data_IF_759064322539
#
_entry.id   IF_759064322539
#
_cell.length_a   1.000
_cell.length_b   1.000
_cell.length_c   1.000
_cell.angle_alpha   90.00
_cell.angle_beta   90.00
_cell.angle_gamma   90.00
#
_symmetry.space_group_name_H-M   'P 1'
#
loop_
_entity.id
_entity.type
_entity.pdbx_description
1 polymer ?
#
# COMPACT_ATOMS: atom_id res chain seq x y z
N UNK A 1 50.63 -0.56 -27.02
CA UNK A 1 50.01 0.03 -25.51
C UNK A 1 49.59 1.64 -25.43
N UNK A 2 48.73 1.74 -26.80
CA UNK A 2 47.80 3.15 -27.12
C UNK A 2 46.32 3.00 -26.34
N UNK A 3 46.04 1.95 -26.07
CA UNK A 3 44.55 1.82 -25.93
C UNK A 3 43.43 1.89 -24.64
N UNK A 4 44.84 2.27 -23.59
CA UNK A 4 44.33 2.70 -22.03
C UNK A 4 44.00 3.79 -21.94
N UNK A 5 44.66 4.88 -22.45
CA UNK A 5 44.60 6.02 -22.60
C UNK A 5 43.49 6.87 -23.50
N UNK A 6 43.07 6.50 -24.14
CA UNK A 6 42.08 6.78 -25.00
C UNK A 6 40.74 6.70 -24.39
N UNK A 7 40.44 5.18 -24.08
CA UNK A 7 39.06 5.13 -23.20
C UNK A 7 39.31 5.32 -21.83
N UNK A 8 40.08 6.59 -21.48
CA UNK A 8 40.04 7.05 -19.93
C UNK A 8 39.29 8.60 -20.79
N UNK A 9 39.93 8.60 -21.75
CA UNK A 9 39.55 10.14 -22.75
C UNK A 9 38.22 10.07 -23.22
N UNK A 10 37.81 9.24 -23.53
CA UNK A 10 36.43 8.66 -24.04
C UNK A 10 35.59 9.01 -23.03
N UNK A 11 35.79 8.76 -21.73
CA UNK A 11 34.94 8.18 -20.40
C UNK A 11 34.79 10.02 -19.65
N UNK A 12 35.89 10.56 -20.14
CA UNK A 12 35.87 12.19 -19.64
C UNK A 12 34.84 13.22 -20.65
N UNK A 13 35.09 12.79 -22.06
CA UNK A 13 34.11 13.80 -22.65
C UNK A 13 32.98 13.53 -22.88
N UNK A 14 32.78 12.05 -22.31
CA UNK A 14 31.21 11.89 -22.35
C UNK A 14 30.27 12.07 -20.95
N UNK A 15 31.07 12.25 -20.11
CA UNK A 15 31.02 12.86 -18.29
C UNK A 15 30.49 14.48 -18.76
N UNK A 16 31.64 14.96 -19.84
CA UNK A 16 31.64 16.55 -19.72
C UNK A 16 30.24 17.41 -20.99
N UNK A 17 30.19 16.28 -21.53
CA UNK A 17 28.81 17.07 -22.88
C UNK A 17 27.75 16.30 -22.46
N UNK A 18 26.96 15.95 -21.51
CA UNK A 18 25.94 15.60 -21.66
C UNK A 18 24.53 16.50 -22.26
N UNK A 19 24.49 15.52 -23.60
CA UNK A 19 23.59 16.11 -24.51
C UNK A 19 24.16 16.72 -26.13
N UNK A 20 25.48 16.44 -26.28
CA UNK A 20 26.07 16.87 -27.84
C UNK A 20 25.74 15.23 -28.69
N UNK A 21 26.10 14.68 -28.26
CA UNK A 21 25.81 13.03 -28.84
C UNK A 21 24.80 12.58 -28.50
N UNK A 22 24.22 11.94 -30.03
CA UNK A 22 22.85 11.01 -30.05
C UNK A 22 23.13 10.24 -28.97
N UNK A 23 22.59 9.26 -28.03
CA UNK A 23 23.35 8.42 -26.49
C UNK A 23 22.85 7.10 -27.83
N UNK A 24 22.00 6.77 -28.72
CA UNK A 24 21.91 5.55 -29.54
C UNK A 24 23.42 5.84 -30.37
N UNK A 25 23.86 6.51 -30.69
CA UNK A 25 24.60 6.67 -31.56
C UNK A 25 26.19 6.63 -30.54
N UNK A 26 26.54 6.91 -29.88
CA UNK A 26 27.31 6.49 -28.73
C UNK A 26 27.61 5.23 -28.32
N UNK A 27 26.22 4.47 -27.82
CA UNK A 27 25.72 3.31 -27.46
C UNK A 27 26.37 2.27 -28.88
N UNK A 28 25.97 2.54 -29.49
CA UNK A 28 26.44 1.52 -31.12
C UNK A 28 27.83 1.26 -31.68
N UNK A 29 28.84 3.22 -31.51
CA UNK A 29 29.86 3.24 -31.19
C UNK A 29 30.90 2.28 -30.44
N UNK A 30 30.52 2.21 -28.97
CA UNK A 30 30.88 1.36 -28.06
C UNK A 30 30.80 -0.21 -28.06
N UNK A 31 29.99 0.04 -28.55
CA UNK A 31 29.15 -1.59 -28.94
C UNK A 31 30.59 -2.40 -29.92
N UNK A 32 30.71 -1.55 -30.96
CA UNK A 32 31.31 -1.77 -32.11
C UNK A 32 33.18 -2.07 -31.35
N UNK A 33 33.67 -0.69 -30.47
CA UNK A 33 34.86 -0.90 -30.21
C UNK A 33 35.03 -1.92 -29.41
N UNK A 34 33.83 -2.33 -28.62
CA UNK A 34 34.13 -3.37 -27.57
C UNK A 34 34.62 -2.65 -26.31
N UNK A 35 34.09 -1.36 -25.88
CA UNK A 35 34.19 -0.79 -24.72
C UNK A 35 33.26 -0.76 -23.69
N UNK A 36 33.21 -1.89 -23.03
CA UNK A 36 31.69 -1.84 -21.66
C UNK A 36 31.76 -0.86 -21.13
N UNK A 37 32.60 -0.11 -20.25
CA UNK A 37 32.70 0.83 -19.57
C UNK A 37 32.14 1.98 -19.75
N UNK A 38 32.06 2.49 -21.49
CA UNK A 38 31.23 3.73 -21.70
C UNK A 38 30.15 3.48 -21.67
N UNK A 39 29.56 2.06 -22.75
CA UNK A 39 28.05 2.09 -22.58
C UNK A 39 27.60 1.93 -20.80
N UNK A 40 27.94 1.40 -20.03
CA UNK A 40 27.31 1.42 -18.66
C UNK A 40 27.32 2.35 -17.74
N UNK A 41 28.18 3.68 -18.61
CA UNK A 41 27.65 5.12 -17.97
C UNK A 41 26.69 5.70 -18.86
N UNK A 42 26.61 5.38 -19.99
CA UNK A 42 25.30 5.94 -20.75
C UNK A 42 24.29 4.96 -20.51
N UNK A 43 23.91 3.96 -20.47
CA UNK A 43 22.79 3.03 -19.52
C UNK A 43 22.22 3.73 -18.25
N UNK A 44 23.58 4.10 -17.53
CA UNK A 44 23.19 4.58 -16.03
C UNK A 44 22.53 6.32 -16.49
N UNK A 45 23.36 7.13 -17.13
CA UNK A 45 22.78 8.51 -17.53
C UNK A 45 21.10 8.55 -18.41
N UNK A 46 21.08 7.64 -18.96
CA UNK A 46 20.02 7.25 -19.98
C UNK A 46 18.53 6.24 -19.21
N UNK A 47 19.23 5.93 -17.74
CA UNK A 47 18.24 4.77 -16.87
C UNK A 47 17.60 3.69 -17.28
N UNK A 48 18.22 3.35 -18.33
CA UNK A 48 18.14 2.12 -18.33
C UNK A 48 18.85 0.95 -17.45
N UNK A 49 18.76 0.78 -16.44
CA UNK A 49 19.13 0.18 -15.14
C UNK A 49 19.00 -1.42 -15.36
N UNK A 50 18.38 -2.43 -16.40
CA UNK A 50 18.31 -3.90 -16.85
C UNK A 50 19.03 -3.84 -17.44
N UNK A 51 19.92 -3.53 -18.67
CA UNK A 51 21.06 -3.31 -19.24
C UNK A 51 21.90 -3.11 -18.74
N UNK A 52 22.40 -2.57 -17.73
CA UNK A 52 23.70 -1.75 -16.51
C UNK A 52 23.28 -3.60 -15.97
N UNK A 53 22.64 -4.03 -15.55
CA UNK A 53 22.69 -5.55 -14.63
C UNK A 53 22.61 -6.63 -15.36
N UNK A 54 22.20 -6.63 -16.91
CA UNK A 54 22.29 -7.32 -18.14
C UNK A 54 23.82 -7.45 -18.46
N UNK A 55 24.52 -6.21 -18.31
CA UNK A 55 26.29 -5.96 -18.87
C UNK A 55 27.27 -7.24 -17.49
N UNK A 56 26.82 -7.02 -16.43
CA UNK A 56 27.14 -7.53 -15.25
C UNK A 56 26.95 -9.31 -15.98
N UNK A 57 25.66 -9.38 -15.58
CA UNK A 57 25.61 -10.58 -15.37
C UNK A 57 26.17 -11.42 -17.24
N UNK A 58 26.79 -10.78 -17.94
CA UNK A 58 27.25 -11.36 -19.12
C UNK A 58 28.93 -11.24 -18.64
N UNK A 59 28.95 -10.15 -18.00
CA UNK A 59 30.66 -10.72 -17.20
C UNK A 59 30.75 -11.59 -16.30
N UNK A 60 29.64 -11.93 -15.55
CA UNK A 60 29.80 -13.23 -14.49
C UNK A 60 30.28 -12.43 -13.30
N UNK A 61 30.21 -11.42 -12.84
CA UNK A 61 30.20 -10.81 -11.52
C UNK A 61 29.17 -10.58 -11.11
N UNK A 62 29.23 -11.45 -9.92
CA UNK A 62 27.51 -11.31 -9.08
C UNK A 62 27.95 -10.20 -7.58
N UNK A 63 28.97 -9.86 -7.40
CA UNK A 63 29.08 -8.73 -6.14
C UNK A 63 28.51 -7.44 -7.34
N UNK A 64 29.25 -7.39 -8.46
CA UNK A 64 28.70 -6.01 -8.96
C UNK A 64 27.15 -5.85 -9.69
N UNK A 65 26.21 -7.15 -9.67
CA UNK A 65 24.86 -7.53 -9.93
C UNK A 65 24.30 -6.51 -8.31
N UNK A 66 24.76 -7.40 -7.48
CA UNK A 66 24.29 -7.11 -6.22
C UNK A 66 24.43 -5.83 -6.01
N UNK A 67 25.38 -5.10 -6.29
CA UNK A 67 25.98 -3.60 -6.00
C UNK A 67 25.34 -2.80 -6.93
N UNK A 68 24.47 -3.19 -7.90
CA UNK A 68 23.71 -2.28 -8.74
C UNK A 68 22.34 -2.31 -8.57
N UNK A 69 22.01 -3.48 -8.31
CA UNK A 69 20.61 -3.20 -7.19
C UNK A 69 20.63 -2.96 -6.50
N UNK A 70 21.50 -2.60 -5.44
CA UNK A 70 21.34 -1.70 -4.34
C UNK A 70 20.83 -0.30 -5.04
N UNK A 71 22.01 -0.23 -5.92
CA UNK A 71 21.78 2.00 -6.22
C UNK A 71 20.89 1.47 -7.12
N UNK A 72 20.08 1.25 -7.81
CA UNK A 72 18.88 1.06 -8.52
C UNK A 72 17.60 0.33 -8.36
N UNK A 73 17.81 -0.37 -7.25
CA UNK A 73 16.62 -1.46 -6.90
C UNK A 73 15.58 -0.36 -6.26
N UNK A 74 15.52 0.45 -5.89
CA UNK A 74 14.66 1.56 -5.05
C UNK A 74 13.54 2.14 -6.66
N UNK A 75 14.43 1.95 -7.47
CA UNK A 75 13.65 2.55 -8.79
C UNK A 75 13.07 1.74 -9.82
N UNK A 76 13.28 0.16 -9.62
CA UNK A 76 13.28 -0.82 -10.14
C UNK A 76 13.55 -1.79 -9.74
N UNK A 77 12.59 -2.65 -8.46
CA UNK A 77 12.61 -3.03 -7.84
C UNK A 77 12.29 -4.99 -8.38
N UNK A 78 11.94 -4.91 -9.63
CA UNK A 78 12.10 -6.14 -10.76
C UNK A 78 13.76 -6.52 -10.82
N UNK A 79 14.27 -5.74 -10.78
CA UNK A 79 16.37 -5.66 -10.87
C UNK A 79 16.69 -6.93 -9.53
N UNK A 80 16.08 -7.37 -8.59
CA UNK A 80 16.14 -8.02 -7.41
C UNK A 80 15.45 -9.54 -8.45
N UNK A 81 14.51 -9.72 -8.67
CA UNK A 81 13.95 -10.61 -8.84
C UNK A 81 14.77 -10.79 -10.73
N UNK A 82 15.29 -10.28 -11.47
CA UNK A 82 15.98 -11.03 -12.53
C UNK A 82 17.48 -11.28 -11.89
N UNK A 83 18.13 -10.42 -10.97
CA UNK A 83 19.19 -10.97 -10.42
C UNK A 83 19.24 -12.43 -9.80
N UNK A 84 18.27 -12.60 -8.97
CA UNK A 84 17.63 -13.86 -8.47
C UNK A 84 17.70 -14.89 -9.12
N UNK A 85 17.18 -14.75 -10.50
CA UNK A 85 16.34 -15.66 -11.68
C UNK A 85 17.88 -16.01 -12.39
N UNK A 86 18.72 -15.36 -12.68
CA UNK A 86 19.89 -15.41 -12.83
C UNK A 86 21.01 -16.10 -12.10
N UNK A 87 20.86 -15.49 -10.90
CA UNK A 87 21.68 -16.23 -9.93
C UNK A 87 21.47 -17.56 -9.64
N UNK A 88 20.05 -18.21 -9.79
CA UNK A 88 19.60 -19.04 -9.89
C UNK A 88 19.70 -20.15 -10.49
N UNK A 89 19.94 -19.36 -12.01
CA UNK A 89 19.95 -20.66 -13.05
C UNK A 89 22.04 -21.01 -13.16
N UNK A 90 22.50 -20.76 -12.63
CA UNK A 90 23.72 -20.99 -12.11
C UNK A 90 24.38 -22.42 -11.87
N UNK A 91 25.29 -23.36 -12.14
CA UNK A 91 25.75 -23.83 -11.78
C UNK A 91 26.15 -23.79 -10.29
N UNK A 92 27.37 -23.07 -9.95
CA UNK A 92 27.42 -22.80 -8.89
C UNK A 92 27.03 -21.56 -7.86
N UNK A 93 26.07 -21.47 -6.99
CA UNK A 93 25.43 -20.43 -6.09
C UNK A 93 26.19 -19.65 -5.63
N UNK A 94 26.25 -18.35 -5.79
CA UNK A 94 26.72 -17.60 -4.97
C UNK A 94 26.31 -17.47 -3.01
N UNK A 95 25.98 -18.15 -2.43
CA UNK A 95 25.60 -18.10 -1.43
C UNK A 95 25.29 -16.85 -0.72
N UNK A 96 26.07 -15.73 -0.16
CA UNK A 96 26.59 -14.80 0.12
C UNK A 96 25.58 -13.54 -0.50
N UNK A 97 25.88 -13.36 -1.46
CA UNK A 97 24.89 -12.74 -2.32
C UNK A 97 23.66 -12.99 -2.59
N UNK A 98 23.24 -14.34 -2.72
CA UNK A 98 21.97 -14.89 -2.95
C UNK A 98 21.04 -14.28 -1.47
N UNK A 99 22.07 -14.74 -0.55
CA UNK A 99 21.13 -14.17 1.03
C UNK A 99 21.08 -12.39 0.73
N UNK A 100 21.83 -12.02 0.51
CA UNK A 100 21.71 -10.54 0.15
C UNK A 100 20.59 -9.59 -0.17
N UNK A 101 20.25 -10.45 -1.57
CA UNK A 101 19.20 -10.21 -2.39
C UNK A 101 17.85 -10.96 -1.59
N UNK A 102 17.88 -11.86 -0.82
CA UNK A 102 16.47 -12.85 -0.11
C UNK A 102 16.74 -11.76 0.79
N UNK A 103 17.29 -10.80 1.34
CA UNK A 103 17.01 -10.13 2.68
C UNK A 103 16.44 -8.94 1.81
N UNK A 104 17.19 -8.68 0.91
CA UNK A 104 16.23 -7.52 0.53
C UNK A 104 14.79 -7.51 -0.63
N UNK A 105 14.64 -8.67 -1.11
CA UNK A 105 13.78 -9.38 -1.43
C UNK A 105 12.67 -9.16 -0.44
N UNK A 106 12.75 -9.62 0.98
CA UNK A 106 12.29 -9.88 1.83
C UNK A 106 11.48 -7.88 2.61
N UNK A 107 12.46 -7.98 2.76
CA UNK A 107 11.95 -6.15 3.36
C UNK A 107 11.32 -4.86 2.64
N UNK A 108 10.96 -5.48 1.11
CA UNK A 108 10.69 -4.87 0.20
C UNK A 108 9.21 -5.81 0.22
N UNK A 109 9.00 -6.61 0.18
CA UNK A 109 8.15 -7.33 0.18
C UNK A 109 7.46 -7.96 -1.69
N UNK A 110 8.70 -7.98 -2.65
CA UNK A 110 8.97 -7.68 -3.84
C UNK A 110 7.91 -8.62 -4.34
N UNK A 111 8.17 -10.39 -3.34
CA UNK A 111 7.81 -11.50 -4.26
C UNK A 111 7.15 -12.26 -3.54
N UNK A 112 6.34 -13.40 -3.20
CA UNK A 112 5.58 -14.30 -2.85
C UNK A 112 6.78 -15.09 -2.37
N UNK A 113 7.00 -15.44 -1.13
CA UNK A 113 7.93 -16.35 -0.51
C UNK A 113 7.54 -18.08 -1.64
N UNK A 114 6.58 -18.49 -2.44
CA UNK A 114 6.73 -19.55 -2.97
C UNK A 114 7.45 -19.40 -3.97
N UNK A 115 7.24 -18.06 -4.98
CA UNK A 115 7.96 -17.89 -6.49
C UNK A 115 9.34 -18.00 -6.19
N UNK A 116 9.93 -17.54 -4.59
CA UNK A 116 11.52 -17.52 -4.76
C UNK A 116 11.53 -19.10 -4.40
N UNK A 117 10.94 -20.02 -3.98
CA UNK A 117 11.21 -21.24 -3.50
C UNK A 117 11.07 -21.73 -5.33
N UNK A 118 10.41 -21.75 -6.09
CA UNK A 118 9.99 -22.03 -7.46
C UNK A 118 11.13 -21.70 -8.14
N UNK A 119 11.85 -20.55 -8.11
CA UNK A 119 13.42 -19.98 -8.81
C UNK A 119 14.14 -20.69 -8.55
N UNK A 120 14.66 -21.19 -7.19
CA UNK A 120 15.56 -21.97 -6.64
C UNK A 120 15.34 -23.25 -6.86
N UNK A 121 14.59 -23.88 -6.53
CA UNK A 121 14.37 -25.02 -7.18
C UNK A 121 14.23 -25.64 -8.66
N UNK A 122 14.74 -24.38 -9.59
CA UNK A 122 15.59 -25.35 -10.84
C UNK A 122 16.34 -25.28 -10.53
N UNK A 123 17.50 -25.44 -9.62
CA UNK A 123 19.40 -25.36 -9.76
C UNK A 123 19.18 -26.51 -8.02
N UNK A 124 20.37 -27.28 -9.01
CA UNK A 124 20.15 -28.84 -7.87
C UNK A 124 21.33 -28.54 -6.75
N UNK A 125 21.98 -27.10 -7.13
CA UNK A 125 22.98 -26.65 -5.80
C UNK A 125 22.19 -25.98 -5.03
N UNK A 126 20.88 -25.41 -5.42
CA UNK A 126 20.37 -24.54 -4.35
C UNK A 126 20.04 -26.00 -2.92
N UNK A 127 21.16 -25.62 -1.96
CA UNK A 127 21.01 -26.12 -0.52
C UNK A 127 19.65 -25.41 0.09
N UNK A 128 18.64 -25.91 0.56
CA UNK A 128 17.28 -25.89 1.39
C UNK A 128 18.04 -24.99 2.36
N UNK A 129 18.84 -25.00 3.17
CA UNK A 129 19.49 -24.57 4.15
C UNK A 129 19.89 -22.67 3.81
N UNK A 130 19.81 -22.42 2.51
CA UNK A 130 19.73 -21.31 2.22
C UNK A 130 18.57 -20.17 2.30
N UNK A 131 17.86 -20.95 2.05
CA UNK A 131 16.57 -20.28 1.63
C UNK A 131 15.23 -21.02 3.41
N UNK A 132 15.82 -21.36 4.05
CA UNK A 132 15.16 -21.86 5.50
C UNK A 132 15.18 -20.97 6.43
N UNK A 133 15.96 -20.11 6.07
CA UNK A 133 15.91 -18.67 7.07
C UNK A 133 14.83 -17.63 6.68
N UNK A 134 14.88 -17.47 5.36
CA UNK A 134 13.68 -16.75 4.64
C UNK A 134 12.25 -17.09 4.56
N UNK A 135 12.25 -18.40 4.33
CA UNK A 135 10.69 -18.83 4.49
C UNK A 135 10.26 -19.37 6.16
N UNK A 136 11.12 -19.29 7.03
CA UNK A 136 10.47 -19.35 8.38
C UNK A 136 10.52 -17.95 8.35
N UNK A 137 11.01 -16.78 8.56
CA UNK A 137 10.41 -15.21 8.89
C UNK A 137 9.35 -15.02 7.90
N UNK A 138 9.13 -15.70 6.67
CA UNK A 138 8.08 -15.38 6.14
C UNK A 138 6.80 -15.89 6.49
N UNK A 139 6.84 -17.01 6.95
CA UNK A 139 5.92 -17.81 7.68
C UNK A 139 5.46 -17.58 8.98
N UNK A 140 6.30 -16.69 9.73
CA UNK A 140 6.07 -16.04 11.30
C UNK A 140 5.70 -14.23 10.52
N UNK A 141 5.86 -13.97 10.06
CA UNK A 141 5.29 -12.72 9.38
C UNK A 141 3.64 -13.12 9.10
N UNK A 142 3.34 -13.91 7.71
CA UNK A 142 2.11 -14.12 7.58
C UNK A 142 1.41 -14.64 8.64
N UNK A 143 1.83 -15.27 9.99
CA UNK A 143 1.43 -16.11 10.48
C UNK A 143 0.42 -14.30 11.72
N UNK A 144 1.33 -13.98 11.89
CA UNK A 144 1.56 -12.51 12.70
C UNK A 144 0.60 -11.61 12.02
N UNK A 145 -0.02 -11.87 11.19
CA UNK A 145 -0.58 -11.09 10.17
C UNK A 145 -1.94 -11.21 10.25
N UNK A 146 -2.39 -13.22 10.21
CA UNK A 146 -3.14 -13.38 10.39
C UNK A 146 -3.86 -13.12 11.62
N UNK A 147 -3.17 -13.71 12.47
CA UNK A 147 -3.51 -13.45 13.71
C UNK A 147 -4.17 -12.02 14.40
N UNK A 148 -3.67 -11.11 13.84
CA UNK A 148 -3.99 -9.26 13.88
C UNK A 148 -5.51 -9.00 13.46
N UNK A 149 -5.01 -9.80 11.87
CA UNK A 149 -6.84 -9.85 11.65
C UNK A 149 -7.98 -10.53 12.12
N UNK A 150 -7.70 -11.84 12.11
CA UNK A 150 -8.71 -12.54 12.97
C UNK A 150 -8.66 -11.45 14.48
N UNK A 151 -7.81 -11.09 15.35
CA UNK A 151 -8.42 -10.77 16.59
C UNK A 151 -9.35 -9.47 16.10
N UNK A 152 -8.72 -8.77 15.15
CA UNK A 152 -9.80 -7.78 14.61
C UNK A 152 -11.19 -8.03 14.60
N UNK A 153 -11.22 -9.05 13.15
CA UNK A 153 -12.50 -9.66 12.89
C UNK A 153 -13.40 -9.74 14.51
N UNK A 154 -12.87 -10.43 15.01
CA UNK A 154 -13.47 -10.61 16.71
C UNK A 154 -14.13 -9.53 17.35
N UNK A 155 -13.03 -8.44 16.91
CA UNK A 155 -13.93 -7.28 17.47
C UNK A 155 -14.70 -6.64 16.90
N UNK A 156 -14.81 -6.60 15.48
CA UNK A 156 -15.70 -5.89 14.57
C UNK A 156 -17.08 -6.88 15.02
N UNK A 157 -16.67 -7.95 14.97
CA UNK A 157 -18.44 -8.82 15.42
C UNK A 157 -19.11 -8.43 16.52
N UNK A 158 -18.18 -8.31 17.69
CA UNK A 158 -18.40 -7.86 18.93
C UNK A 158 -19.49 -6.87 18.59
N UNK A 159 -18.48 -5.49 18.27
CA UNK A 159 -19.42 -4.27 18.24
C UNK A 159 -20.44 -4.48 17.18
N UNK A 160 -20.83 -5.22 16.41
CA UNK A 160 -21.52 -5.55 15.65
C UNK A 160 -22.54 -5.89 15.87
N UNK A 161 -22.39 -6.72 16.87
CA UNK A 161 -23.68 -7.76 17.37
C UNK A 161 -23.97 -6.28 18.66
N UNK A 162 -23.58 -5.85 18.92
CA UNK A 162 -23.79 -5.00 20.34
C UNK A 162 -24.79 -3.63 19.64
N UNK A 163 -24.09 -3.22 18.85
CA UNK A 163 -25.06 -2.50 17.40
C UNK A 163 -26.35 -2.58 17.17
N UNK A 164 -26.19 -4.36 17.06
CA UNK A 164 -27.21 -4.91 16.19
C UNK A 164 -28.66 -4.90 17.87
N UNK A 165 -28.12 -4.73 18.94
CA UNK A 165 -29.17 -5.17 19.98
C UNK A 165 -29.50 -3.91 20.88
N UNK A 166 -28.78 -2.81 20.46
CA UNK A 166 -29.06 -1.60 20.68
C UNK A 166 -30.11 -0.61 19.52
N UNK A 167 -29.93 -1.51 18.15
CA UNK A 167 -31.20 -1.08 17.51
C UNK A 167 -32.60 -1.77 17.84
N UNK A 168 -31.83 -3.20 17.78
CA UNK A 168 -33.15 -3.56 18.57
C UNK A 168 -34.21 -3.58 19.65
N UNK A 169 -33.35 -3.32 20.90
CA UNK A 169 -34.06 -2.07 21.57
C UNK A 169 -34.53 -0.93 21.63
N UNK A 170 -34.09 0.10 20.96
CA UNK A 170 -34.42 1.46 20.40
C UNK A 170 -35.69 1.06 19.52
N UNK A 171 -35.95 -0.10 18.56
CA UNK A 171 -37.67 -0.61 18.13
C UNK A 171 -38.28 -1.28 19.25
N UNK A 172 -37.81 -1.81 19.65
CA UNK A 172 -39.41 -2.51 21.11
C UNK A 172 -39.37 -2.19 22.22
N UNK A 173 -38.18 -1.18 22.50
CA UNK A 173 -38.14 -0.99 24.00
C UNK A 173 -38.69 0.72 23.96
N UNK A 174 -39.60 0.87 24.97
CA UNK A 174 -40.15 2.14 25.10
C UNK A 174 -39.18 3.05 26.07
N UNK A 175 -38.27 3.88 25.70
CA UNK A 175 -37.64 4.61 26.67
C UNK A 175 -37.84 5.20 28.23
N UNK A 176 -37.53 5.37 29.20
CA UNK A 176 -38.32 5.83 30.99
C UNK A 176 -37.51 7.50 30.39
N UNK A 177 -38.25 8.61 30.47
CA UNK A 177 -37.61 9.58 30.34
C UNK A 177 -37.61 10.07 31.78
N UNK A 178 -36.73 9.90 33.06
CA UNK A 178 -36.85 10.46 33.95
C UNK A 178 -35.87 11.57 34.54
N UNK A 179 -35.47 12.48 33.47
CA UNK A 179 -34.69 13.73 33.53
C UNK A 179 -35.51 14.77 34.18
N UNK A 180 -35.10 15.01 35.28
CA UNK A 180 -35.75 16.52 35.91
C UNK A 180 -35.29 17.89 35.92
N UNK A 181 -34.32 17.79 34.72
CA UNK A 181 -33.14 18.88 34.94
C UNK A 181 -33.63 19.37 33.16
N UNK A 182 -33.51 20.58 32.57
CA UNK A 182 -32.97 21.24 31.73
C UNK A 182 -31.81 20.97 31.08
N UNK A 183 -31.48 20.32 29.99
CA UNK A 183 -30.39 20.27 29.67
C UNK A 183 -29.74 21.74 29.04
N UNK A 184 -29.82 22.65 28.76
CA UNK A 184 -29.92 24.11 28.15
C UNK A 184 -29.40 25.34 29.59
N UNK A 185 -30.43 25.20 30.99
CA UNK A 185 -30.22 25.90 31.96
C UNK A 185 -30.30 25.14 33.32
N UNK A 186 -30.49 23.72 33.30
CA UNK A 186 -29.63 23.04 34.34
C UNK A 186 -31.23 23.09 35.37
N UNK A 187 -31.95 24.13 35.25
CA UNK A 187 -33.20 24.59 36.01
C UNK A 187 -34.29 23.42 35.83
N UNK A 188 -34.90 22.75 37.24
CA UNK A 188 -36.03 21.80 37.14
C UNK A 188 -36.55 22.31 35.99
N UNK A 189 -37.08 20.71 35.33
CA UNK A 189 -38.33 21.14 34.37
C UNK A 189 -39.64 20.91 35.02
N UNK A 190 -40.18 22.65 34.51
CA UNK A 190 -41.63 22.75 34.53
C UNK A 190 -42.62 22.36 33.09
N UNK A 191 -43.38 22.03 33.47
CA UNK A 191 -44.66 22.08 32.01
C UNK A 191 -45.15 23.22 31.45
N UNK A 192 -44.60 23.24 30.07
CA UNK A 192 -44.97 21.94 29.09
C UNK A 192 -42.78 21.93 28.65
N UNK A 193 -42.62 20.82 28.67
CA UNK A 193 -40.96 20.45 28.25
C UNK A 193 -41.13 19.45 26.39
N UNK A 194 -40.10 19.69 26.05
CA UNK A 194 -39.36 18.99 24.94
C UNK A 194 -38.41 17.87 25.30
N UNK A 195 -38.56 16.87 24.95
CA UNK A 195 -38.09 15.67 24.78
C UNK A 195 -37.51 14.71 23.77
N UNK A 196 -36.06 14.75 23.37
CA UNK A 196 -36.04 14.43 22.07
C UNK A 196 -34.71 12.92 22.38
N UNK A 197 -35.55 12.25 21.61
CA UNK A 197 -35.22 10.50 21.66
C UNK A 197 -33.13 10.25 21.55
N UNK A 198 -32.81 11.50 21.53
CA UNK A 198 -31.05 11.43 21.23
C UNK A 198 -30.37 11.20 22.97
N UNK A 199 -29.68 10.48 22.96
CA UNK A 199 -28.80 10.39 24.59
C UNK A 199 -27.31 10.37 24.41
N UNK A 200 -26.57 11.71 24.91
CA UNK A 200 -25.44 12.20 25.03
C UNK A 200 -25.19 11.74 26.39
N UNK A 201 -24.02 10.89 26.40
CA UNK A 201 -23.36 10.41 28.01
C UNK A 201 -24.28 9.83 28.69
N UNK A 202 -25.46 8.96 28.18
CA UNK A 202 -26.24 7.95 28.84
C UNK A 202 -27.60 9.01 29.29
N UNK A 203 -27.74 9.90 29.27
CA UNK A 203 -28.73 11.27 29.60
C UNK A 203 -29.49 11.44 28.32
N UNK A 204 -30.73 11.72 28.51
CA UNK A 204 -31.96 11.81 27.87
C UNK A 204 -31.69 13.94 27.61
N UNK A 205 -31.97 14.12 26.46
CA UNK A 205 -32.10 15.71 26.10
C UNK A 205 -33.33 16.44 26.08
N UNK A 206 -33.38 16.70 27.09
CA UNK A 206 -35.03 17.28 27.59
C UNK A 206 -34.57 18.89 27.83
N UNK A 207 -35.52 19.48 27.25
CA UNK A 207 -35.23 20.93 27.29
C UNK A 207 -37.33 21.76 27.29
N UNK A 208 -36.83 22.93 28.32
CA UNK A 208 -37.92 23.84 28.29
C UNK A 208 -38.40 24.24 26.75
N UNK A 209 -39.37 24.54 26.81
CA UNK A 209 -39.84 25.10 25.23
C UNK A 209 -39.28 26.40 25.41
N UNK A 210 -39.13 27.03 26.20
CA UNK A 210 -38.68 28.40 26.00
C UNK A 210 -37.20 28.49 26.10
N UNK A 211 -36.26 27.50 26.34
CA UNK A 211 -34.90 27.44 26.11
C UNK A 211 -34.75 26.63 24.89
N UNK A 212 -35.63 26.25 23.92
CA UNK A 212 -35.43 25.67 22.36
C UNK A 212 -35.50 27.07 21.15
N UNK A 213 -36.31 27.87 21.86
CA UNK A 213 -36.08 28.88 20.72
C UNK A 213 -36.90 28.94 19.86
N UNK A 214 -36.33 28.73 18.18
CA UNK A 214 -37.15 28.35 16.82
C UNK A 214 -37.21 26.87 16.49
N UNK A 215 -35.99 26.21 17.33
CA UNK A 215 -35.40 25.25 17.13
C UNK A 215 -36.25 24.17 17.49
N UNK A 216 -37.55 24.11 17.60
CA UNK A 216 -38.82 23.33 17.86
C UNK A 216 -38.63 21.77 17.78
N UNK A 217 -37.71 21.43 16.44
CA UNK A 217 -38.09 20.12 15.72
C UNK A 217 -36.23 19.46 15.79
N UNK A 218 -35.38 20.25 16.31
CA UNK A 218 -34.15 19.68 16.58
C UNK A 218 -33.59 19.79 17.69
N UNK A 219 -32.59 18.59 18.50
CA UNK A 219 -32.23 18.90 19.80
C UNK A 219 -30.48 20.01 19.69
N UNK A 220 -30.76 21.37 19.83
CA UNK A 220 -29.40 21.74 19.64
C UNK A 220 -27.69 21.76 20.30
N UNK A 221 -27.38 20.45 21.15
CA UNK A 221 -26.67 19.64 21.70
C UNK A 221 -26.92 18.34 20.84
N UNK A 222 -27.39 18.26 19.96
CA UNK A 222 -26.92 16.59 18.86
C UNK A 222 -27.67 16.87 17.97
N UNK A 223 -27.95 17.95 17.26
CA UNK A 223 -28.52 18.44 15.99
C UNK A 223 -27.10 18.42 14.86
N UNK A 224 -26.22 18.57 15.04
CA UNK A 224 -25.10 19.30 14.17
C UNK A 224 -24.07 17.49 13.88
N UNK A 225 -24.49 16.90 15.37
CA UNK A 225 -23.55 15.70 15.38
C UNK A 225 -24.44 14.56 14.25
N UNK A 226 -25.77 14.38 14.90
CA UNK A 226 -26.99 14.06 13.42
C UNK A 226 -27.34 14.23 12.05
N UNK A 227 -27.10 15.72 12.05
CA UNK A 227 -26.59 16.05 10.77
C UNK A 227 -25.60 15.42 10.13
N UNK A 228 -24.38 15.84 10.64
CA UNK A 228 -22.83 14.90 9.58
C UNK A 228 -23.58 13.27 10.12
N UNK A 229 -23.95 12.82 10.08
CA UNK A 229 -24.43 11.66 10.38
C UNK A 229 -25.89 11.37 9.29
N UNK A 230 -26.63 11.47 8.80
CA UNK A 230 -27.14 11.87 7.57
C UNK A 230 -26.42 12.30 6.93
N UNK A 231 -25.47 13.08 6.59
CA UNK A 231 -25.10 13.56 5.59
C UNK A 231 -23.66 12.60 5.10
N UNK A 232 -23.10 12.14 5.84
CA UNK A 232 -22.56 10.89 5.70
C UNK A 232 -23.73 9.65 5.15
N UNK A 233 -24.26 9.44 5.32
CA UNK A 233 -24.89 8.11 5.49
C UNK A 233 -25.75 8.25 3.39
N UNK A 234 -26.38 10.02 3.84
CA UNK A 234 -26.79 10.29 2.39
C UNK A 234 -25.54 10.67 1.03
N UNK A 235 -23.94 10.71 1.47
CA UNK A 235 -23.56 10.57 0.56
C UNK A 235 -22.64 9.25 0.03
N UNK A 236 -22.87 8.56 1.01
CA UNK A 236 -22.86 7.24 0.94
C UNK A 236 -24.25 6.48 -0.17
N UNK A 237 -24.79 6.25 0.09
CA UNK A 237 -26.17 6.45 -0.69
C UNK A 237 -26.51 7.00 -1.92
N UNK A 238 -25.70 8.43 -1.94
CA UNK A 238 -25.76 9.06 -3.20
C UNK A 238 -24.75 8.55 -4.31
N UNK A 239 -23.48 7.95 -3.57
CA UNK A 239 -22.44 7.36 -4.51
C UNK A 239 -23.04 5.72 -4.70
N UNK A 240 -23.61 5.45 -4.02
CA UNK A 240 -24.70 3.69 -4.26
C UNK A 240 -25.06 4.45 -5.83
N UNK A 241 -25.77 5.08 -6.03
CA UNK A 241 -26.92 5.04 -7.22
C UNK A 241 -26.54 5.67 -8.67
N UNK A 242 -25.56 6.40 -8.61
CA UNK A 242 -25.34 7.24 -9.96
C UNK A 242 -24.07 7.52 -10.86
N UNK A 243 -22.92 8.18 -10.00
CA UNK A 243 -22.14 8.51 -10.58
C UNK A 243 -20.74 7.53 -10.20
N UNK A 244 -20.69 6.62 -9.82
CA UNK A 244 -19.75 6.00 -9.49
C UNK A 244 -19.19 5.07 -10.35
N UNK A 245 -19.58 4.23 -11.03
CA UNK A 245 -19.24 3.45 -11.86
C UNK A 245 -18.25 3.96 -13.20
N UNK A 246 -18.76 5.15 -13.42
CA UNK A 246 -18.07 6.07 -14.11
C UNK A 246 -16.40 6.28 -13.84
N UNK A 247 -16.17 6.24 -12.06
CA UNK A 247 -15.31 7.03 -11.40
C UNK A 247 -14.38 6.03 -11.17
N UNK A 248 -14.81 4.96 -10.78
CA UNK A 248 -14.19 3.30 -10.44
C UNK A 248 -13.81 3.07 -11.62
N UNK A 249 -14.54 2.65 -13.02
CA UNK A 249 -13.60 2.66 -14.20
C UNK A 249 -12.70 3.27 -14.65
N UNK A 250 -12.64 4.66 -14.63
CA UNK A 250 -11.85 5.76 -14.73
C UNK A 250 -10.53 5.42 -13.37
N UNK A 251 -10.81 5.39 -12.37
CA UNK A 251 -9.64 4.99 -11.20
C UNK A 251 -8.76 3.64 -11.72
N UNK A 252 -9.76 2.33 -12.13
CA UNK A 252 -9.49 1.05 -11.99
C UNK A 252 -8.46 1.01 -13.24
N UNK A 253 -8.84 2.37 -14.51
CA UNK A 253 -7.94 1.90 -15.73
C UNK A 253 -6.84 3.13 -15.52
N UNK A 254 -6.54 3.90 -14.62
CA UNK A 254 -5.58 4.69 -13.98
C UNK A 254 -4.42 4.23 -12.93
N UNK A 255 -5.12 2.77 -12.72
CA UNK A 255 -4.40 2.07 -11.34
C UNK A 255 -3.37 1.34 -11.64
N UNK A 256 -2.29 1.41 -12.69
CA UNK A 256 -1.48 0.64 -13.74
C UNK A 256 -0.52 -0.24 -12.36
N UNK A 257 -1.75 -1.70 -11.94
CA UNK A 257 -1.03 -2.25 -10.77
C UNK A 257 -1.83 -2.56 -9.56
N UNK A 258 -2.32 -1.53 -9.61
CA UNK A 258 -3.36 -0.79 -7.63
C UNK A 258 -4.76 -1.65 -8.17
N UNK A 259 -5.07 -1.96 -9.15
CA UNK A 259 -6.51 -2.47 -9.23
C UNK A 259 -7.42 -3.50 -8.25
N UNK A 260 -6.97 -4.26 -7.55
CA UNK A 260 -7.08 -5.01 -6.81
C UNK A 260 -7.33 -4.00 -5.15
N UNK A 261 -6.48 -2.95 -4.74
CA UNK A 261 -7.01 -2.05 -4.02
C UNK A 261 -7.59 -1.13 -4.14
N UNK A 262 -7.80 -0.85 -5.30
CA UNK A 262 -9.35 0.37 -5.97
C UNK A 262 -10.12 -0.33 -6.10
N UNK A 263 -10.59 -1.72 -6.28
CA UNK A 263 -11.52 -2.75 -5.95
C UNK A 263 -12.09 -3.09 -4.44
N UNK A 264 -11.05 -3.26 -3.78
CA UNK A 264 -11.05 -3.51 -2.38
C UNK A 264 -11.89 -2.42 -1.64
N UNK A 265 -11.31 -1.14 -1.71
CA UNK A 265 -11.98 0.25 -1.10
C UNK A 265 -12.92 0.22 -1.31
N UNK A 266 -13.82 -0.10 -3.08
CA UNK A 266 -15.04 -0.10 -3.30
C UNK A 266 -16.02 -1.23 -2.76
N UNK A 267 -15.88 -1.78 -2.49
CA UNK A 267 -16.19 -3.01 -1.96
C UNK A 267 -16.44 -2.99 -0.87
N UNK A 268 -15.66 -2.20 -0.09
CA UNK A 268 -15.88 -1.92 1.03
C UNK A 268 -16.73 -1.04 1.31
N UNK A 269 -16.86 -0.36 0.59
CA UNK A 269 -17.88 0.94 0.54
C UNK A 269 -19.70 0.10 0.10
N UNK A 270 -19.37 -0.60 -0.13
CA UNK A 270 -20.81 -1.27 -0.22
C UNK A 270 -21.47 -1.21 -1.83
N UNK A 271 -20.41 -0.71 -2.66
CA UNK A 271 -20.73 -0.76 -4.30
C UNK A 271 -21.44 -2.12 -5.05
N UNK A 272 -21.43 -2.97 -4.68
CA UNK A 272 -21.68 -4.33 -4.98
C UNK A 272 -22.80 -4.99 -3.96
N UNK A 273 -23.15 -4.27 -3.38
CA UNK A 273 -24.58 -4.65 -2.31
C UNK A 273 -25.18 -4.13 -2.41
#
# INVERSE_FOLDING_TARGET
>A
GGSSGGRARALEIMAANPGKFDAEHILVVCRLHHFPDGALVLYEQAGLYREVVQHYMTENDPTSVVASCRRFGDRDPNLWLTALNWMASRDQIPIDDVGEVLKEVEEKDLVPPLMVIQILSQNPGAHLSLIKGFVTSALQRDKASIDKDSALIAQYQEETERMRGEVEALRSEGRIFQSRNCSACQQPLDLPSVHFMCSRDGQPCVFHKRCLGDSEHECPLCGEEHQRAINMRSSQHLVERSAVHESFFRQLNASEGRGFETIAEYFGRGLFT
#
